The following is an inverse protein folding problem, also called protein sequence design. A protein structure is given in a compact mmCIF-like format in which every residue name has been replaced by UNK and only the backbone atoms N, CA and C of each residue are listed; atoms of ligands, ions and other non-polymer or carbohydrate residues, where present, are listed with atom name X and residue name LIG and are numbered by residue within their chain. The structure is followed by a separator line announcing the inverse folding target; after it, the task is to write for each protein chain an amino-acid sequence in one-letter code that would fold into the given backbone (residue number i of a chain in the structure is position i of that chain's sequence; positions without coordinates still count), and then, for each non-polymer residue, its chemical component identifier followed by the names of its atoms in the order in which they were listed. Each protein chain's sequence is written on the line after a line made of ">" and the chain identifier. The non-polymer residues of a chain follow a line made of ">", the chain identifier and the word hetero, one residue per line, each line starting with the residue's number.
data_IF_804303832207
#
_entry.id   IF_804303832207
#
_cell.length_a   1.000
_cell.length_b   1.000
_cell.length_c   1.000
_cell.angle_alpha   90.00
_cell.angle_beta   90.00
_cell.angle_gamma   90.00
#
_symmetry.space_group_name_H-M   'P 1'
#
loop_
_entity.id
_entity.type
_entity.pdbx_description
1 polymer ?
#
# COMPACT_ATOMS: atom_id res chain seq x y z
N UNK A 1 29.31 -7.37 4.76
CA UNK A 1 27.58 -6.59 4.99
C UNK A 1 27.04 -7.36 3.70
N UNK A 2 25.73 -7.98 4.11
CA UNK A 2 24.86 -8.97 3.00
C UNK A 2 23.70 -7.93 2.80
N UNK A 3 23.52 -7.40 1.31
CA UNK A 3 23.12 -7.00 0.54
C UNK A 3 22.11 -7.76 0.13
N UNK A 4 20.36 -7.47 1.42
CA UNK A 4 19.66 -8.42 1.15
C UNK A 4 18.67 -8.40 -0.42
N UNK A 5 18.38 -7.04 -0.49
CA UNK A 5 17.71 -6.34 -2.18
C UNK A 5 18.60 -6.64 -3.24
N UNK A 6 19.71 -7.72 -3.48
CA UNK A 6 20.45 -8.15 -4.67
C UNK A 6 20.05 -9.19 -4.77
N UNK A 7 19.46 -10.38 -3.43
CA UNK A 7 19.60 -11.52 -3.90
C UNK A 7 17.94 -11.52 -4.64
N UNK A 8 16.69 -10.66 -4.62
CA UNK A 8 15.20 -11.04 -4.86
C UNK A 8 15.08 -9.81 -5.73
N UNK A 9 14.01 -9.65 -6.75
CA UNK A 9 13.55 -9.42 -7.80
C UNK A 9 12.62 -8.19 -7.39
N UNK A 10 13.04 -7.12 -7.80
CA UNK A 10 11.74 -6.01 -7.15
C UNK A 10 10.36 -6.79 -8.08
N UNK A 11 9.13 -6.27 -7.22
CA UNK A 11 7.62 -7.10 -8.13
C UNK A 11 7.47 -6.67 -8.95
N UNK A 12 6.90 -7.55 -9.80
CA UNK A 12 6.54 -7.06 -11.30
C UNK A 12 5.04 -6.66 -11.39
N UNK A 13 4.57 -5.61 -12.35
CA UNK A 13 3.51 -5.29 -12.36
C UNK A 13 2.75 -4.52 -11.07
N UNK A 14 3.78 -4.08 -10.02
CA UNK A 14 3.51 -3.27 -9.51
C UNK A 14 3.06 -1.01 -9.94
N UNK A 15 2.61 -0.97 -9.63
CA UNK A 15 1.86 0.35 -10.63
C UNK A 15 2.01 1.52 -9.36
N UNK A 16 2.53 2.88 -9.72
CA UNK A 16 2.88 4.19 -8.79
C UNK A 16 2.38 4.88 -9.88
N UNK A 17 1.38 5.51 -9.55
CA UNK A 17 0.87 6.82 -10.69
C UNK A 17 1.70 8.17 -10.33
N UNK A 18 2.33 9.06 -11.71
CA UNK A 18 2.74 10.06 -11.12
C UNK A 18 2.50 10.92 -10.50
N UNK A 19 3.15 11.81 -9.25
CA UNK A 19 2.68 12.71 -8.69
C UNK A 19 2.63 12.08 -7.20
N UNK A 20 2.89 10.49 -6.88
CA UNK A 20 2.85 9.84 -5.86
C UNK A 20 4.57 9.67 -4.95
N UNK A 21 4.73 10.73 -4.32
CA UNK A 21 6.41 9.84 -3.58
C UNK A 21 6.17 9.13 -2.11
N UNK A 22 6.81 7.71 -2.84
CA UNK A 22 7.54 7.00 -2.16
C UNK A 22 8.42 7.05 -0.96
N UNK A 23 7.77 6.83 0.14
CA UNK A 23 8.52 6.97 1.13
C UNK A 23 9.59 5.40 1.60
N UNK A 24 8.84 4.45 1.48
CA UNK A 24 9.61 3.21 1.57
C UNK A 24 9.12 2.33 0.58
N UNK A 25 10.02 1.48 -0.56
CA UNK A 25 9.42 0.09 -1.75
C UNK A 25 10.24 -1.16 -0.95
N UNK A 26 9.81 -1.80 -0.54
CA UNK A 26 10.24 -2.96 -0.06
C UNK A 26 9.22 -3.99 -0.90
N UNK A 27 8.71 -3.84 -2.20
CA UNK A 27 7.81 -4.43 -2.87
C UNK A 27 8.80 -5.49 -3.84
N UNK A 28 9.69 -6.29 -3.24
CA UNK A 28 10.11 -8.00 -4.18
C UNK A 28 9.63 -8.90 -3.94
N UNK A 29 9.73 -9.67 -5.02
CA UNK A 29 9.52 -11.03 -5.14
C UNK A 29 9.99 -12.31 -4.77
N UNK A 30 9.34 -11.77 -3.43
CA UNK A 30 9.96 -12.53 -2.32
C UNK A 30 8.99 -13.54 -1.47
N UNK A 31 8.82 -14.71 -1.68
CA UNK A 31 7.86 -15.72 -0.99
C UNK A 31 8.24 -15.79 0.45
N UNK A 32 7.50 -16.00 1.45
CA UNK A 32 7.09 -16.32 2.81
C UNK A 32 8.43 -17.93 3.04
N UNK A 33 7.88 -18.77 2.52
CA UNK A 33 8.92 -19.98 2.58
C UNK A 33 10.53 -19.87 2.05
N UNK A 34 11.13 -18.63 1.69
CA UNK A 34 12.74 -18.34 1.48
C UNK A 34 12.97 -18.57 3.18
N UNK A 35 11.76 -17.97 4.00
CA UNK A 35 12.98 -17.78 5.19
C UNK A 35 12.83 -19.68 5.93
N UNK A 36 12.50 -20.28 5.83
CA UNK A 36 13.33 -22.10 5.39
C UNK A 36 14.54 -21.84 5.32
N UNK A 37 14.58 -21.85 4.25
CA UNK A 37 16.11 -21.91 3.32
C UNK A 37 17.32 -21.31 4.09
N UNK A 38 17.09 -20.17 4.99
CA UNK A 38 17.85 -19.00 5.33
C UNK A 38 18.37 -20.08 6.72
N UNK A 39 19.78 -20.59 7.05
CA UNK A 39 20.33 -20.80 8.29
C UNK A 39 21.07 -20.14 8.98
N UNK A 40 20.89 -18.93 8.35
CA UNK A 40 21.89 -17.86 9.06
C UNK A 40 21.07 -17.15 10.07
N UNK A 41 20.93 -16.66 11.14
CA UNK A 41 19.87 -15.70 11.77
C UNK A 41 19.82 -14.80 11.45
N UNK A 42 21.08 -13.90 11.23
CA UNK A 42 20.87 -12.73 11.28
C UNK A 42 21.01 -12.13 9.57
N UNK A 43 20.69 -13.03 8.60
CA UNK A 43 20.33 -13.23 7.39
C UNK A 43 18.76 -13.11 7.02
N UNK A 44 18.41 -14.17 8.09
CA UNK A 44 16.82 -14.44 8.06
C UNK A 44 16.20 -13.20 9.14
N UNK A 45 17.12 -12.63 10.41
CA UNK A 45 16.00 -11.25 10.72
C UNK A 45 16.00 -10.43 9.70
N UNK A 46 17.18 -10.20 9.09
CA UNK A 46 17.31 -8.94 8.15
C UNK A 46 16.07 -9.12 6.65
N UNK A 47 15.97 -10.41 6.15
CA UNK A 47 14.78 -10.95 5.02
C UNK A 47 13.32 -10.53 5.81
N UNK A 48 13.29 -10.90 7.34
CA UNK A 48 11.96 -10.84 7.83
C UNK A 48 11.43 -8.79 8.09
N UNK A 49 12.34 -8.71 8.25
CA UNK A 49 12.23 -7.22 8.55
C UNK A 49 11.82 -6.18 7.39
N UNK A 50 13.10 -6.62 6.30
CA UNK A 50 12.99 -5.83 5.14
C UNK A 50 11.80 -6.04 4.45
N UNK A 51 11.25 -7.24 3.96
CA UNK A 51 10.11 -7.61 3.33
C UNK A 51 9.22 -8.43 3.99
N UNK A 52 8.86 -8.76 5.26
CA UNK A 52 7.84 -9.14 6.27
C UNK A 52 7.27 -8.80 7.20
N UNK A 53 7.85 -7.74 7.74
CA UNK A 53 7.33 -7.18 8.84
C UNK A 53 7.43 -5.14 8.84
N UNK A 54 6.24 -4.86 9.10
CA UNK A 54 6.30 -3.47 9.48
C UNK A 54 6.32 -2.60 8.40
N UNK A 55 5.40 -2.07 7.54
CA UNK A 55 5.09 -0.93 6.55
C UNK A 55 6.15 -1.39 5.32
N UNK A 56 6.29 -2.39 4.24
CA UNK A 56 6.75 -2.50 3.45
C UNK A 56 7.04 -2.10 2.29
N UNK A 57 5.50 -1.09 2.13
CA UNK A 57 5.67 -0.33 0.91
C UNK A 57 4.88 0.84 1.89
N UNK A 58 4.83 2.23 1.58
CA UNK A 58 4.73 3.73 1.82
C UNK A 58 4.75 4.65 0.97
N UNK A 59 3.47 4.91 0.12
CA UNK A 59 3.48 6.35 -0.40
C UNK A 59 2.59 7.26 -0.24
N UNK A 60 3.11 8.61 -0.54
CA UNK A 60 2.13 9.14 -0.59
C UNK A 60 1.59 10.80 -1.71
N UNK A 61 0.53 11.19 -1.67
CA UNK A 61 0.49 12.32 -2.93
C UNK A 61 -0.18 13.51 -1.96
N UNK A 62 0.07 15.02 -2.51
CA UNK A 62 -0.60 16.20 -1.78
C UNK A 62 -1.11 16.74 -2.89
N UNK A 63 -2.34 16.88 -2.90
CA UNK A 63 -3.29 17.70 -4.22
C UNK A 63 -3.47 18.96 -3.43
N UNK A 64 -3.05 20.11 -4.25
CA UNK A 64 -3.52 21.21 -3.81
C UNK A 64 -4.89 21.84 -4.02
N UNK A 65 -5.83 22.26 -3.46
CA UNK A 65 -7.41 22.41 -3.37
C UNK A 65 -7.37 24.01 -3.92
N UNK A 66 -6.91 24.21 -2.92
CA UNK A 66 -6.63 26.07 -2.66
C UNK A 66 -5.34 26.48 -2.00
N UNK A 67 -4.95 27.95 -1.70
CA UNK A 67 -3.65 28.48 -1.27
C UNK A 67 -4.07 27.87 0.64
N UNK A 68 -4.88 27.85 0.76
CA UNK A 68 -5.17 27.27 2.67
C UNK A 68 -5.33 25.80 2.32
N UNK A 69 -5.51 25.02 1.44
CA UNK A 69 -6.42 23.55 1.72
C UNK A 69 -5.64 22.89 0.57
N UNK A 70 -5.40 21.30 0.86
CA UNK A 70 -5.15 19.99 0.01
C UNK A 70 -5.70 18.69 0.60
N UNK A 71 -5.92 18.03 -0.17
CA UNK A 71 -5.93 16.60 -0.08
C UNK A 71 -4.70 16.10 0.14
N UNK A 72 -4.72 14.61 0.51
CA UNK A 72 -3.84 14.29 1.02
C UNK A 72 -4.04 12.39 0.59
N UNK A 73 -3.51 11.78 -0.07
CA UNK A 73 -3.69 9.90 -0.07
C UNK A 73 -2.87 9.77 0.71
N UNK A 74 -2.63 8.75 1.27
CA UNK A 74 -1.80 7.98 2.08
C UNK A 74 -1.81 6.63 1.92
N UNK A 75 -1.02 5.69 0.97
CA UNK A 75 -1.14 4.31 1.12
C UNK A 75 0.05 3.55 1.72
N UNK A 76 -0.42 2.38 2.57
CA UNK A 76 0.81 1.38 3.24
C UNK A 76 0.19 0.10 2.84
N UNK A 77 1.45 -0.79 2.67
CA UNK A 77 1.40 -2.17 3.28
C UNK A 77 2.10 -2.75 4.26
N UNK A 78 1.42 -3.57 5.57
CA UNK A 78 1.98 -3.74 6.42
C UNK A 78 1.96 -5.67 6.11
N UNK A 79 3.16 -6.06 6.63
CA UNK A 79 2.76 -7.27 6.46
C UNK A 79 2.89 -8.05 7.78
N UNK A 80 1.82 -9.16 7.70
CA UNK A 80 1.86 -9.77 9.00
C UNK A 80 2.44 -11.43 9.06
N UNK A 81 3.76 -11.49 9.07
CA UNK A 81 4.33 -12.77 9.39
C UNK A 81 3.86 -13.26 10.56
N UNK A 82 3.45 -14.89 10.07
CA UNK A 82 3.13 -16.20 10.88
C UNK A 82 4.06 -16.96 10.38
N UNK A 83 5.14 -17.69 11.78
CA UNK A 83 5.92 -18.68 11.95
C UNK A 83 5.46 -19.88 11.86
N UNK A 84 6.13 -20.37 11.77
CA UNK A 84 5.82 -21.98 10.97
C UNK A 84 5.43 -22.62 12.53
N UNK A 85 5.52 -22.29 13.60
CA UNK A 85 4.87 -22.49 14.36
C UNK A 85 3.38 -22.89 14.52
N UNK A 86 3.23 -21.83 14.05
CA UNK A 86 1.52 -21.45 14.23
C UNK A 86 0.83 -22.11 13.11
N UNK A 87 1.14 -22.49 11.99
CA UNK A 87 1.11 -23.58 10.71
C UNK A 87 1.69 -24.25 10.49
N UNK A 88 1.27 -25.82 10.19
CA UNK A 88 1.55 -26.42 9.45
C UNK A 88 3.27 -26.66 9.42
N UNK A 89 4.40 -26.21 9.84
CA UNK A 89 5.76 -26.21 9.35
C UNK A 89 6.01 -24.99 8.48
N UNK A 90 5.26 -24.18 7.65
CA UNK A 90 5.36 -23.12 6.77
C UNK A 90 5.27 -21.37 6.90
N UNK A 91 6.43 -21.15 6.63
CA UNK A 91 5.61 -19.37 7.25
C UNK A 91 4.84 -19.27 6.12
N UNK A 92 4.31 -18.15 6.21
CA UNK A 92 3.12 -17.24 5.78
C UNK A 92 2.87 -16.20 6.20
N UNK A 93 2.12 -15.12 5.13
CA UNK A 93 2.51 -13.83 5.61
C UNK A 93 0.92 -13.75 5.07
N UNK A 94 0.17 -12.82 5.57
CA UNK A 94 -1.02 -11.46 5.09
C UNK A 94 -0.31 -10.03 4.79
N UNK A 95 -0.92 -8.74 3.82
CA UNK A 95 -0.79 -8.04 3.88
C UNK A 95 -2.07 -7.37 4.03
N UNK A 96 -1.58 -6.14 4.85
CA UNK A 96 -3.02 -5.11 5.43
C UNK A 96 -2.16 -4.41 3.75
N UNK A 97 -3.27 -3.65 3.19
CA UNK A 97 -3.05 -2.45 2.34
C UNK A 97 -4.21 -1.71 3.00
N UNK A 98 -4.01 -0.21 3.28
CA UNK A 98 -4.23 1.06 3.94
C UNK A 98 -4.32 1.93 2.66
N UNK A 99 -5.68 2.52 3.19
CA UNK A 99 -5.91 4.07 2.30
C UNK A 99 -6.33 4.98 3.59
N UNK A 100 -5.53 5.97 3.11
CA UNK A 100 -6.05 7.19 4.59
C UNK A 100 -6.30 8.36 3.66
N UNK A 101 -6.87 9.14 3.98
CA UNK A 101 -7.17 9.94 2.79
C UNK A 101 -7.27 11.39 4.11
N UNK A 102 -6.68 12.44 3.64
CA UNK A 102 -6.82 13.74 5.05
C UNK A 102 -7.32 14.97 3.80
N UNK A 103 -7.94 15.89 4.99
CA UNK A 103 -8.01 17.23 4.48
C UNK A 103 -7.30 18.40 5.15
N UNK A 104 -6.39 19.18 4.55
CA UNK A 104 -6.34 20.63 5.32
C UNK A 104 -4.75 20.70 5.15
N UNK A 105 -4.08 21.80 5.21
CA UNK A 105 -2.52 21.62 5.16
C UNK A 105 -1.52 22.25 5.93
N UNK A 106 -2.28 22.62 7.23
CA UNK A 106 -1.74 22.58 8.52
C UNK A 106 -1.92 21.74 9.55
N UNK A 107 -3.41 21.89 9.80
CA UNK A 107 -4.15 20.58 10.20
C UNK A 107 -4.41 19.80 9.58
N UNK A 108 -4.00 18.26 9.11
CA UNK A 108 -4.69 17.41 8.44
C UNK A 108 -5.73 16.76 9.17
N UNK A 109 -6.78 16.52 8.62
CA UNK A 109 -8.26 16.21 9.60
C UNK A 109 -8.10 14.87 8.64
N UNK A 110 -7.58 13.66 8.93
CA UNK A 110 -8.56 12.09 8.56
C UNK A 110 -9.84 12.08 8.36
N UNK A 111 -10.37 11.99 6.85
CA UNK A 111 -11.84 12.00 6.62
C UNK A 111 -12.03 10.67 5.93
N UNK A 112 -11.23 9.71 5.81
CA UNK A 112 -11.22 8.54 5.48
C UNK A 112 -10.51 7.43 5.89
N UNK A 113 -10.84 6.09 6.01
CA UNK A 113 -9.78 5.10 6.27
C UNK A 113 -10.44 3.52 5.56
N UNK A 114 -9.67 2.93 5.27
CA UNK A 114 -10.18 1.44 4.63
C UNK A 114 -8.69 0.85 4.45
N UNK A 115 -8.70 -0.23 4.87
CA UNK A 115 -8.32 -1.64 4.97
C UNK A 115 -8.25 -2.91 4.71
N UNK A 116 -7.65 -3.44 3.34
CA UNK A 116 -8.04 -4.36 3.00
C UNK A 116 -7.01 -5.41 3.24
N UNK A 117 -6.79 -6.74 3.46
CA UNK A 117 -6.27 -7.88 3.71
C UNK A 117 -5.95 -8.91 2.65
N UNK A 118 -4.61 -8.72 1.71
CA UNK A 118 -3.94 -9.67 0.95
C UNK A 118 -3.50 -10.49 1.15
N UNK A 119 -3.51 -12.16 0.46
CA UNK A 119 -2.68 -13.22 0.95
C UNK A 119 -1.42 -13.24 0.82
N UNK A 120 -1.09 -12.26 -0.62
CA UNK A 120 0.53 -12.63 -1.03
C UNK A 120 0.53 -11.40 -1.58
N UNK A 121 1.74 -10.91 -2.13
CA UNK A 121 2.09 -9.44 -2.42
C UNK A 121 2.06 -8.86 -3.94
N UNK A 122 1.30 -9.93 -4.96
CA UNK A 122 0.96 -9.41 -6.16
C UNK A 122 -0.46 -9.24 -5.63
N UNK A 123 -1.30 -9.33 -5.12
CA UNK A 123 -2.85 -8.65 -5.21
C UNK A 123 -2.50 -7.76 -4.13
N UNK A 124 -1.81 -7.59 -2.66
CA UNK A 124 -1.34 -6.04 -2.04
C UNK A 124 -0.86 -5.31 -2.54
N UNK A 125 0.42 -5.42 -4.27
CA UNK A 125 0.67 -4.85 -4.99
C UNK A 125 -0.62 -3.87 -5.86
N UNK A 126 -1.87 -5.09 -6.39
CA UNK A 126 -2.80 -4.45 -7.34
C UNK A 126 -3.86 -3.68 -6.60
N UNK A 127 -3.86 -4.01 -4.95
CA UNK A 127 -5.27 -3.33 -4.06
C UNK A 127 -4.21 -2.02 -4.31
N UNK A 128 -3.23 -1.97 -3.61
CA UNK A 128 -2.30 -0.60 -3.88
C UNK A 128 -2.31 0.12 -4.54
N UNK A 129 -1.97 -0.28 -6.02
CA UNK A 129 -2.02 0.26 -7.06
C UNK A 129 -3.46 1.27 -7.73
N UNK A 130 -4.27 0.24 -7.16
CA UNK A 130 -5.99 0.34 -7.42
C UNK A 130 -6.52 1.79 -6.34
N UNK A 131 -5.75 1.66 -5.57
CA UNK A 131 -5.86 2.90 -4.57
C UNK A 131 -5.07 3.81 -4.76
N UNK A 132 -4.07 4.02 -5.42
CA UNK A 132 -3.43 5.37 -5.82
C UNK A 132 -4.05 5.77 -7.08
N UNK A 133 -4.87 4.79 -7.83
CA UNK A 133 -5.24 5.08 -9.44
C UNK A 133 -6.52 6.13 -8.87
N UNK A 134 -7.25 5.10 -8.05
CA UNK A 134 -8.57 5.91 -7.78
C UNK A 134 -8.57 7.29 -7.20
N UNK A 135 -7.65 7.53 -6.77
CA UNK A 135 -7.28 8.97 -5.76
C UNK A 135 -6.65 10.18 -6.90
N UNK A 136 -6.13 9.32 -7.80
CA UNK A 136 -5.48 9.82 -8.77
C UNK A 136 -6.51 10.54 -9.48
N UNK A 137 -7.36 9.78 -10.11
CA UNK A 137 -7.99 9.59 -11.24
C UNK A 137 -9.78 10.12 -10.84
N UNK A 138 -9.70 10.13 -9.90
CA UNK A 138 -11.41 10.54 -9.52
C UNK A 138 -11.58 11.13 -8.17
N UNK A 139 -10.88 10.59 -7.27
CA UNK A 139 -11.44 11.93 -5.81
C UNK A 139 -10.68 12.72 -5.86
N UNK A 140 -9.38 13.00 -6.04
CA UNK A 140 -8.77 14.37 -6.14
C UNK A 140 -9.45 15.38 -7.49
N UNK A 141 -10.40 14.90 -8.61
CA UNK A 141 -10.76 15.70 -9.24
C UNK A 141 -11.82 15.95 -8.99
N UNK A 142 -12.84 15.12 -8.39
CA UNK A 142 -13.91 15.26 -7.93
C UNK A 142 -13.43 15.83 -6.83
N UNK A 143 -12.63 16.32 -5.88
CA UNK A 143 -12.93 17.48 -4.86
C UNK A 143 -12.61 18.57 -6.07
N UNK A 144 -11.51 18.76 -6.42
CA UNK A 144 -11.02 20.11 -7.41
C UNK A 144 -12.55 20.35 -7.97
N UNK A 145 -13.20 19.72 -8.23
CA UNK A 145 -14.61 20.26 -9.26
C UNK A 145 -16.02 20.23 -7.95
N UNK A 146 -15.66 20.51 -6.91
CA UNK A 146 -16.83 20.35 -5.94
C UNK A 146 -17.66 19.39 -5.65
N UNK A 147 -17.84 18.18 -6.49
CA UNK A 147 -18.12 16.83 -6.56
C UNK A 147 -18.58 16.12 -5.34
N UNK A 148 -17.28 16.38 -4.42
CA UNK A 148 -16.86 15.71 -3.14
C UNK A 148 -16.80 16.62 -2.19
N UNK A 149 -16.55 16.46 -0.82
CA UNK A 149 -16.40 17.08 0.24
C UNK A 149 -16.11 16.11 1.26
N UNK A 150 -15.72 16.80 2.53
CA UNK A 150 -15.04 16.15 3.80
C UNK A 150 -16.00 14.98 4.02
N UNK A 151 -17.66 14.97 3.70
CA UNK A 151 -18.32 14.32 4.65
C UNK A 151 -19.02 13.23 3.41
N UNK A 152 -18.40 12.93 2.05
CA UNK A 152 -18.85 12.60 1.00
C UNK A 152 -18.09 10.81 1.35
N UNK A 153 -19.76 10.10 0.76
CA UNK A 153 -19.48 8.69 1.29
C UNK A 153 -18.16 8.10 0.38
N UNK A 154 -17.07 8.50 1.23
CA UNK A 154 -15.63 7.52 0.30
C UNK A 154 -15.79 6.08 -0.49
N UNK A 155 -16.46 5.29 0.18
CA UNK A 155 -16.63 3.84 0.39
C UNK A 155 -17.45 3.64 -0.96
N UNK A 156 -18.51 4.33 -1.12
CA UNK A 156 -19.50 3.74 -2.17
C UNK A 156 -18.55 4.44 -3.21
N UNK A 157 -17.92 5.64 -3.56
CA UNK A 157 -17.72 6.17 -4.37
C UNK A 157 -16.37 5.23 -5.09
N UNK A 158 -15.05 4.76 -3.62
CA UNK A 158 -14.43 3.88 -4.46
C UNK A 158 -14.95 2.80 -4.97
N UNK A 159 -16.33 2.14 -4.55
CA UNK A 159 -16.74 0.91 -5.00
C UNK A 159 -16.96 1.18 -6.18
N UNK A 160 -17.91 2.24 -6.62
CA UNK A 160 -18.35 2.46 -7.81
C UNK A 160 -17.15 2.57 -8.87
N UNK A 161 -16.16 3.62 -8.59
CA UNK A 161 -14.90 3.38 -9.32
C UNK A 161 -14.30 2.01 -9.91
N UNK A 162 -14.86 1.12 -8.98
CA UNK A 162 -14.20 0.03 -9.23
C UNK A 162 -14.83 -0.79 -10.06
N UNK A 163 -16.45 -0.70 -10.41
CA UNK A 163 -17.35 -1.32 -11.03
C UNK A 163 -17.48 -0.95 -12.34
N UNK A 164 -17.30 0.27 -12.38
CA UNK A 164 -17.20 1.25 -13.70
C UNK A 164 -15.97 0.25 -14.72
N UNK A 165 -15.08 -0.42 -14.15
CA UNK A 165 -13.64 -1.19 -14.82
C UNK A 165 -14.25 -2.96 -14.94
N UNK A 166 -14.64 -3.00 -15.25
CA UNK A 166 -14.90 -4.56 -15.98
C UNK A 166 -14.14 -4.89 -16.97
N UNK A 167 -13.04 -3.78 -17.39
CA UNK A 167 -11.60 -3.60 -18.61
C UNK A 167 -10.93 -3.12 -18.36
N UNK A 168 -10.05 -3.76 -17.92
CA UNK A 168 -8.18 -3.51 -17.38
C UNK A 168 -8.27 -5.36 -17.62
#
# INVERSE_FOLDING_TARGET
>A
MINIFQKYKPLECFHIPAGWLTMKNNMYDVSPSVLDDISCEEERFLVEDAFFRNDIFIARTDYPLSTTNEIRGVVSIHGRLFNSSDYDGNYSCFYDVEISIFIGKKKHENIYYEEKVASNRFDAARITSKYMFIFSNYISPAFALGKLNKNSDFGEFISMACSDKGQI
#
